data_IF_513689041257
#
_entry.id   IF_513689041257
#
_cell.length_a   1.000
_cell.length_b   1.000
_cell.length_c   1.000
_cell.angle_alpha   90.00
_cell.angle_beta   90.00
_cell.angle_gamma   90.00
#
_symmetry.space_group_name_H-M   'P 1'
#
loop_
_entity.id
_entity.type
_entity.pdbx_description
1 polymer ?
#
# COMPACT_ATOMS: atom_id res chain seq x y z
N UNK A 1 -13.83 -2.94 11.75
CA UNK A 1 -13.58 -1.09 11.95
C UNK A 1 -13.30 -0.82 13.06
N UNK A 2 -13.83 -1.37 14.27
CA UNK A 2 -13.71 -0.70 15.90
C UNK A 2 -12.41 -1.40 16.31
N UNK A 3 -12.43 -3.12 16.03
CA UNK A 3 -10.63 -3.41 16.34
C UNK A 3 -9.53 -2.63 15.76
N UNK A 4 -9.44 -2.55 14.37
CA UNK A 4 -8.59 -2.55 14.07
C UNK A 4 -8.46 -0.68 13.93
N UNK A 5 -9.60 -0.17 14.01
CA UNK A 5 -9.26 1.67 14.86
C UNK A 5 -8.32 1.46 15.78
N UNK A 6 -9.52 0.51 17.03
CA UNK A 6 -8.27 1.02 18.07
C UNK A 6 -6.77 0.40 18.25
N UNK A 7 -6.27 -0.63 17.05
CA UNK A 7 -5.31 -0.86 17.06
C UNK A 7 -4.70 0.19 16.51
N UNK A 8 -5.16 0.87 15.28
CA UNK A 8 -4.69 1.98 14.77
C UNK A 8 -4.39 3.67 15.57
N UNK A 9 -5.34 3.77 16.56
CA UNK A 9 -4.78 4.44 17.60
C UNK A 9 -3.82 4.75 18.29
N UNK A 10 -3.45 3.18 18.95
CA UNK A 10 -2.51 2.69 19.21
C UNK A 10 -1.48 2.72 20.09
N UNK A 11 -0.97 4.15 20.70
CA UNK A 11 -0.25 4.99 21.46
C UNK A 11 1.31 5.26 20.58
N UNK A 12 1.87 6.54 21.23
CA UNK A 12 3.02 6.84 20.60
C UNK A 12 4.34 5.96 21.51
N UNK A 13 5.32 5.22 21.10
CA UNK A 13 6.47 4.91 21.75
C UNK A 13 6.49 3.42 22.15
N UNK A 14 5.65 2.80 22.36
CA UNK A 14 6.11 0.87 22.72
C UNK A 14 5.28 -0.07 21.44
N UNK A 15 5.59 -0.77 21.27
CA UNK A 15 5.85 -2.52 20.66
C UNK A 15 4.40 -2.32 19.57
N UNK A 16 5.21 -1.65 18.74
CA UNK A 16 3.82 -2.48 17.52
C UNK A 16 3.96 -3.34 17.14
N UNK A 17 4.44 -4.45 17.31
CA UNK A 17 4.96 -5.85 17.18
C UNK A 17 4.37 -6.61 18.14
N UNK A 18 4.33 -5.99 19.18
CA UNK A 18 3.26 -6.84 20.08
C UNK A 18 1.79 -6.38 20.06
N UNK A 19 0.98 -5.45 19.43
CA UNK A 19 0.08 -5.02 19.50
C UNK A 19 -0.32 -5.56 18.04
N UNK A 20 0.42 -5.48 16.93
CA UNK A 20 0.33 -6.77 15.78
C UNK A 20 -0.11 -7.71 16.14
N UNK A 21 0.28 -8.73 16.99
CA UNK A 21 0.11 -10.13 17.55
C UNK A 21 -0.65 -10.50 18.30
N UNK A 22 -1.14 -9.27 19.18
CA UNK A 22 -2.85 -9.70 19.41
C UNK A 22 -3.61 -8.80 18.95
N UNK A 23 -3.55 -8.10 17.58
CA UNK A 23 -4.67 -8.09 16.95
C UNK A 23 -5.04 -9.01 15.80
N UNK A 24 -3.76 -9.93 15.26
CA UNK A 24 -3.76 -10.70 14.32
C UNK A 24 -4.11 -11.95 15.14
N UNK A 25 -4.26 -12.68 16.62
CA UNK A 25 -5.01 -13.39 17.29
C UNK A 25 -6.20 -13.11 17.03
N UNK A 26 -6.98 -11.83 17.62
CA UNK A 26 -8.05 -11.28 17.58
C UNK A 26 -8.88 -11.46 16.36
N UNK A 27 -8.14 -11.17 15.00
CA UNK A 27 -8.97 -11.26 13.62
C UNK A 27 -9.29 -12.63 13.79
N UNK A 28 -7.83 -13.83 13.59
CA UNK A 28 -8.03 -15.44 13.48
C UNK A 28 -9.37 -15.52 14.44
N UNK A 29 -9.44 -15.47 15.55
CA UNK A 29 -10.55 -16.04 16.18
C UNK A 29 -11.83 -15.57 15.85
N UNK A 30 -12.18 -14.15 15.45
CA UNK A 30 -13.20 -13.93 14.83
C UNK A 30 -13.72 -14.73 13.47
N UNK A 31 -12.47 -15.08 12.61
CA UNK A 31 -12.34 -15.69 11.64
C UNK A 31 -13.01 -17.03 11.55
N UNK A 32 -12.53 -18.02 12.52
CA UNK A 32 -12.91 -18.82 12.70
C UNK A 32 -14.16 -19.36 13.99
N UNK A 33 -14.84 -18.28 14.39
CA UNK A 33 -15.71 -18.35 14.98
C UNK A 33 -16.54 -17.69 13.89
N UNK A 34 -16.75 -17.38 12.96
CA UNK A 34 -17.43 -16.93 11.77
C UNK A 34 -17.88 -18.15 10.79
N UNK A 35 -17.07 -18.81 10.74
CA UNK A 35 -16.96 -20.22 9.79
C UNK A 35 -17.71 -21.35 10.65
N UNK A 36 -17.56 -21.31 12.01
CA UNK A 36 -18.46 -22.18 12.73
C UNK A 36 -19.71 -21.50 12.74
N UNK A 37 -20.43 -20.39 12.16
CA UNK A 37 -21.59 -20.15 12.42
C UNK A 37 -22.15 -19.09 13.20
N UNK A 38 -20.99 -18.58 14.00
CA UNK A 38 -21.09 -17.83 15.64
C UNK A 38 -20.56 -15.68 14.67
N UNK A 39 -19.94 -15.82 14.05
CA UNK A 39 -19.90 -14.63 14.35
C UNK A 39 -20.50 -13.80 12.96
N UNK A 40 -21.62 -13.22 13.50
CA UNK A 40 -22.65 -12.36 12.20
C UNK A 40 -22.00 -11.40 12.00
N UNK A 41 -21.07 -11.14 11.93
CA UNK A 41 -20.10 -9.67 11.88
C UNK A 41 -18.65 -9.42 11.09
N UNK A 42 -18.86 -10.98 10.22
CA UNK A 42 -17.93 -11.05 9.03
C UNK A 42 -18.62 -11.22 7.37
N UNK A 43 -19.23 -10.41 7.19
CA UNK A 43 -20.14 -10.82 5.73
C UNK A 43 -20.04 -9.78 4.56
N UNK A 44 -20.79 -10.34 3.51
CA UNK A 44 -20.13 -9.21 2.50
C UNK A 44 -18.61 -8.83 2.16
N UNK A 45 -18.69 -7.96 1.72
CA UNK A 45 -16.97 -7.50 1.24
C UNK A 45 -16.20 -7.51 2.77
N UNK A 46 -16.53 -7.35 4.03
CA UNK A 46 -15.87 -7.12 4.95
C UNK A 46 -15.03 -7.85 5.08
N UNK A 47 -14.33 -9.00 5.15
CA UNK A 47 -13.60 -9.22 4.86
C UNK A 47 -12.16 -8.80 3.80
N UNK A 48 -12.53 -8.15 2.68
CA UNK A 48 -11.52 -7.39 1.89
C UNK A 48 -11.19 -6.25 2.80
N UNK A 49 -12.35 -5.14 3.22
CA UNK A 49 -12.20 -4.29 3.93
C UNK A 49 -11.37 -4.70 5.23
N UNK A 50 -11.39 -5.82 5.88
CA UNK A 50 -10.62 -6.20 6.96
C UNK A 50 -9.33 -6.27 6.27
N UNK A 51 -9.10 -6.95 5.35
CA UNK A 51 -7.42 -7.15 4.92
C UNK A 51 -6.82 -5.65 4.65
N UNK A 52 -7.73 -5.10 4.20
CA UNK A 52 -6.73 -3.58 3.46
C UNK A 52 -6.88 -3.21 4.61
N UNK A 53 -7.56 -2.37 5.87
CA UNK A 53 -7.15 -2.05 6.93
C UNK A 53 -6.11 -2.47 7.65
N UNK A 54 -5.83 -4.25 7.38
CA UNK A 54 -4.56 -4.58 8.57
C UNK A 54 -3.37 -4.08 7.70
N UNK A 55 -3.50 -4.22 6.45
CA UNK A 55 -2.43 -3.63 5.29
C UNK A 55 -1.90 -2.20 5.62
N UNK A 56 -2.59 -1.25 6.00
CA UNK A 56 -2.58 0.28 6.74
C UNK A 56 -2.01 0.14 7.77
N UNK A 57 -2.67 -0.63 8.55
CA UNK A 57 -2.05 -0.48 9.77
C UNK A 57 -0.45 -1.45 9.77
N UNK A 58 0.00 -1.91 8.88
CA UNK A 58 1.31 -2.28 8.53
C UNK A 58 1.54 -4.13 9.08
N UNK A 59 0.06 -4.36 9.20
CA UNK A 59 0.48 -6.36 9.09
C UNK A 59 0.74 -6.85 8.82
N UNK A 60 1.95 -7.68 8.70
CA UNK A 60 2.81 -8.27 7.85
C UNK A 60 2.65 -9.96 7.99
N UNK A 61 1.66 -10.44 8.54
CA UNK A 61 1.41 -12.01 8.20
C UNK A 61 0.34 -12.37 7.34
N UNK A 62 1.52 -12.91 5.97
CA UNK A 62 1.31 -13.48 4.67
C UNK A 62 -0.40 -14.35 5.06
N UNK A 63 -0.21 -15.20 5.80
CA UNK A 63 -1.15 -16.28 5.98
C UNK A 63 -2.38 -15.86 6.49
N UNK A 64 -2.38 -14.44 7.23
CA UNK A 64 -3.63 -13.63 8.02
C UNK A 64 -4.23 -12.92 6.57
N UNK A 65 -3.66 -12.65 5.72
CA UNK A 65 -4.22 -12.23 4.61
C UNK A 65 -4.93 -13.29 3.43
N UNK A 66 -4.37 -14.50 2.72
CA UNK A 66 -4.80 -15.89 2.30
C UNK A 66 -5.84 -15.92 3.32
N UNK A 67 -6.00 -15.97 4.63
CA UNK A 67 -7.05 -16.52 5.29
C UNK A 67 -8.34 -15.84 5.20
N UNK A 68 -7.94 -14.34 5.00
CA UNK A 68 -8.91 -13.23 4.96
C UNK A 68 -9.76 -13.51 3.27
N UNK A 69 -8.49 -13.61 2.49
CA UNK A 69 -9.22 -13.91 1.09
C UNK A 69 -10.01 -15.29 0.40
N UNK A 70 -9.47 -16.42 1.87
CA UNK A 70 -10.34 -17.54 1.84
C UNK A 70 -12.15 -17.25 2.65
N UNK A 71 -12.01 -16.26 3.45
CA UNK A 71 -13.88 -16.07 3.76
C UNK A 71 -14.06 -14.60 2.62
N UNK A 72 -13.00 -14.33 1.66
CA UNK A 72 -13.90 -13.20 1.17
C UNK A 72 -14.72 -14.16 -0.26
N UNK A 73 -13.62 -15.57 -0.29
CA UNK A 73 -14.28 -16.48 -1.73
C UNK A 73 -15.58 -17.20 -1.04
N UNK A 74 -15.77 -17.70 -0.34
CA UNK A 74 -16.63 -18.18 0.78
C UNK A 74 -17.73 -17.39 0.78
N UNK A 75 -17.38 -16.39 1.09
CA UNK A 75 -18.47 -15.25 0.86
C UNK A 75 -19.17 -14.52 -0.54
N UNK A 76 -18.13 -14.55 -1.37
CA UNK A 76 -18.54 -14.61 -3.09
C UNK A 76 -19.32 -15.91 -3.64
N UNK A 77 -19.03 -17.05 -3.26
CA UNK A 77 -19.45 -18.44 -3.43
C UNK A 77 -21.23 -18.39 -3.02
N UNK A 78 -21.35 -17.64 -1.61
CA UNK A 78 -22.89 -17.84 -1.22
C UNK A 78 -23.22 -16.94 -1.44
N UNK A 79 -22.96 -15.52 -2.24
CA UNK A 79 -24.04 -13.92 -2.45
C UNK A 79 -23.77 -13.61 -3.35
N UNK A 80 -22.46 -14.62 -4.52
CA UNK A 80 -21.94 -13.59 -5.68
C UNK A 80 -23.32 -14.12 -5.90
N UNK A 81 -23.61 -15.24 -6.80
CA UNK A 81 -24.77 -15.43 -7.93
C UNK A 81 -26.00 -14.77 -7.54
N UNK A 82 -26.40 -13.88 -6.59
CA UNK A 82 -27.44 -13.47 -5.92
C UNK A 82 -27.55 -11.92 -7.30
N UNK A 83 -28.82 -12.09 -7.10
CA UNK A 83 -29.42 -10.64 -8.26
C UNK A 83 -29.13 -9.40 -7.21
N UNK A 84 -29.22 -9.51 -5.88
CA UNK A 84 -28.72 -8.54 -4.95
C UNK A 84 -27.09 -8.27 -4.93
N UNK A 85 -26.03 -9.09 -5.31
CA UNK A 85 -25.09 -8.53 -4.98
C UNK A 85 -24.88 -8.96 -6.89
N UNK A 86 -24.41 -6.76 -7.00
CA UNK A 86 -24.43 -6.61 -8.78
C UNK A 86 -22.55 -7.43 -8.71
N UNK A 87 -22.53 -6.78 -10.19
CA UNK A 87 -20.64 -6.59 -11.06
C UNK A 87 -19.75 -5.74 -9.85
N UNK A 88 -20.94 -4.85 -9.49
CA UNK A 88 -20.17 -3.62 -8.94
C UNK A 88 -19.68 -4.09 -7.24
N UNK A 89 -20.33 -4.82 -6.49
CA UNK A 89 -19.63 -5.70 -5.30
C UNK A 89 -18.85 -6.70 -5.44
N UNK A 90 -19.04 -7.42 -6.32
CA UNK A 90 -17.94 -8.44 -6.88
C UNK A 90 -16.67 -7.75 -7.04
N UNK A 91 -16.28 -6.72 -7.80
CA UNK A 91 -15.54 -6.40 -8.57
C UNK A 91 -14.87 -5.26 -6.50
N UNK A 92 -15.64 -4.95 -6.20
CA UNK A 92 -15.28 -4.06 -4.71
C UNK A 92 -14.47 -5.01 -3.34
N UNK A 93 -14.48 -6.20 -3.91
CA UNK A 93 -14.00 -7.63 -3.00
C UNK A 93 -12.80 -7.44 -3.50
N UNK A 94 -12.71 -7.66 -4.65
CA UNK A 94 -11.23 -8.18 -5.66
C UNK A 94 -10.19 -6.73 -5.65
N UNK A 95 -10.81 -5.95 -5.75
CA UNK A 95 -10.29 -4.45 -5.85
C UNK A 95 -9.33 -3.82 -4.28
N UNK A 96 -10.34 -4.17 -3.02
CA UNK A 96 -9.72 -4.57 -1.99
C UNK A 96 -8.57 -5.27 -1.59
N UNK A 97 -9.20 -6.39 -1.85
CA UNK A 97 -7.89 -7.84 -1.54
C UNK A 97 -6.64 -7.46 -2.28
N UNK A 98 -6.89 -6.95 -3.58
CA UNK A 98 -5.84 -6.38 -4.55
C UNK A 98 -4.98 -5.14 -4.18
N UNK A 99 -5.87 -4.21 -3.08
CA UNK A 99 -5.02 -2.72 -2.86
C UNK A 99 -4.53 -3.13 -1.46
N UNK A 100 -5.26 -4.44 -0.76
CA UNK A 100 -4.28 -5.10 0.27
C UNK A 100 -2.85 -5.94 0.39
N UNK A 101 -2.72 -5.66 -1.30
CA UNK A 101 -1.92 -6.47 -1.35
C UNK A 101 -1.88 -8.19 -1.43
N UNK A 102 -2.93 -8.48 -1.87
CA UNK A 102 -3.35 -9.91 -1.69
C UNK A 102 -2.54 -10.49 -3.14
N UNK A 103 -1.56 -11.55 -3.88
CA UNK A 103 -1.61 -11.75 -4.68
C UNK A 103 -1.74 -13.42 -4.71
N UNK A 104 -2.40 -13.78 -5.87
CA UNK A 104 -1.88 -15.20 -6.35
C UNK A 104 -3.21 -16.14 -6.07
N UNK A 105 -3.90 -15.62 -5.08
CA UNK A 105 -5.36 -15.98 -4.83
C UNK A 105 -6.52 -16.79 -5.40
N UNK A 106 -7.10 -17.95 -5.47
CA UNK A 106 -8.23 -18.16 -6.09
C UNK A 106 -9.56 -16.96 -6.17
N UNK A 107 -9.85 -16.55 -5.40
CA UNK A 107 -10.72 -14.73 -4.86
C UNK A 107 -10.86 -14.53 -6.31
N UNK A 108 -9.94 -13.77 -7.56
CA UNK A 108 -9.53 -13.16 -8.34
C UNK A 108 -10.29 -13.95 -9.32
N UNK A 109 -9.84 -15.14 -9.90
CA UNK A 109 -10.72 -15.98 -10.48
C UNK A 109 -12.00 -16.26 -10.26
N UNK A 110 -12.51 -16.37 -8.96
CA UNK A 110 -14.06 -16.73 -8.59
C UNK A 110 -14.77 -15.28 -9.25
N UNK A 111 -13.84 -13.91 -8.64
CA UNK A 111 -14.34 -12.43 -8.66
C UNK A 111 -15.07 -12.51 -10.62
N UNK A 112 -13.52 -13.06 -11.15
CA UNK A 112 -13.71 -12.75 -12.66
C UNK A 112 -15.03 -14.02 -13.24
N UNK A 113 -15.56 -15.10 -12.76
CA UNK A 113 -16.42 -15.79 -13.27
C UNK A 113 -17.74 -15.30 -13.04
N UNK A 114 -17.79 -14.84 -11.50
CA UNK A 114 -19.04 -14.16 -11.32
C UNK A 114 -19.77 -12.91 -11.81
N UNK A 115 -18.62 -12.26 -12.71
CA UNK A 115 -18.50 -10.99 -13.22
C UNK A 115 -19.21 -11.65 -14.66
N UNK A 116 -18.57 -12.59 -15.57
CA UNK A 116 -18.70 -12.72 -16.63
C UNK A 116 -20.22 -13.56 -16.78
N UNK A 117 -20.56 -14.16 -15.61
CA UNK A 117 -22.12 -14.88 -15.55
C UNK A 117 -22.85 -13.59 -15.45
N UNK A 118 -22.48 -12.32 -14.66
CA UNK A 118 -23.81 -11.27 -14.77
C UNK A 118 -24.05 -10.38 -15.65
N UNK A 119 -22.45 -10.36 -16.53
CA UNK A 119 -22.80 -9.24 -17.57
C UNK A 119 -23.26 -10.39 -19.20
N UNK A 120 -23.27 -11.55 -18.93
CA UNK A 120 -23.77 -12.54 -19.95
C UNK A 120 -25.04 -12.20 -20.02
N UNK A 121 -25.93 -12.44 -18.64
CA UNK A 121 -27.29 -12.61 -18.11
C UNK A 121 -28.16 -10.92 -18.96
N UNK A 122 -27.35 -10.09 -18.96
CA UNK A 122 -27.77 -8.90 -18.67
C UNK A 122 -27.76 -7.99 -20.65
N UNK A 123 -26.97 -8.87 -21.47
CA UNK A 123 -26.93 -8.22 -22.51
C UNK A 123 -26.10 -7.40 -22.84
N UNK A 124 -24.79 -7.25 -21.84
CA UNK A 124 -24.37 -6.10 -21.81
C UNK A 124 -22.74 -6.90 -22.86
N UNK A 125 -22.46 -5.98 -23.73
CA UNK A 125 -21.33 -6.54 -24.18
C UNK A 125 -19.93 -6.37 -22.98
N UNK A 126 -19.04 -7.05 -22.99
CA UNK A 126 -18.07 -7.35 -21.92
C UNK A 126 -17.21 -5.68 -22.16
N UNK A 127 -16.54 -5.47 -20.77
CA UNK A 127 -16.27 -4.35 -20.43
C UNK A 127 -14.98 -4.39 -21.52
N UNK A 128 -14.69 -3.24 -22.82
CA UNK A 128 -13.76 -3.86 -23.76
C UNK A 128 -11.84 -3.72 -23.18
N UNK A 129 -11.59 -3.86 -21.96
CA UNK A 129 -10.24 -4.41 -21.41
C UNK A 129 -9.84 -5.70 -21.89
N UNK A 130 -9.85 -5.83 -22.84
CA UNK A 130 -8.95 -7.72 -22.73
C UNK A 130 -7.63 -6.54 -22.89
N UNK A 131 -6.88 -7.62 -21.87
CA UNK A 131 -5.22 -7.33 -21.80
C UNK A 131 -4.32 -7.66 -22.77
N UNK A 132 -3.43 -6.41 -23.26
CA UNK A 132 -3.19 -6.55 -24.63
C UNK A 132 -2.03 -7.54 -24.08
N UNK A 133 -1.54 -8.73 -25.35
CA UNK A 133 -0.72 -9.84 -24.76
C UNK A 133 0.96 -9.23 -25.36
N UNK A 134 1.22 -9.52 -23.87
CA UNK A 134 3.20 -9.13 -23.82
C UNK A 134 3.81 -8.41 -22.86
N UNK A 135 4.23 -9.35 -21.98
CA UNK A 135 4.80 -9.06 -20.72
C UNK A 135 4.14 -9.77 -19.53
N UNK A 136 4.37 -10.13 -18.75
CA UNK A 136 3.85 -11.07 -17.51
C UNK A 136 2.42 -10.47 -17.18
N UNK A 137 1.12 -11.46 -17.27
CA UNK A 137 -0.15 -10.77 -17.18
C UNK A 137 -0.01 -10.34 -16.37
N UNK A 138 -0.03 -8.83 -15.64
CA UNK A 138 -0.84 -8.15 -14.08
C UNK A 138 -2.21 -8.61 -14.44
N UNK A 139 -2.52 -9.60 -13.13
CA UNK A 139 -3.39 -9.86 -13.04
C UNK A 139 -4.77 -9.10 -13.26
N UNK A 140 -5.96 -9.04 -13.33
CA UNK A 140 -6.81 -7.86 -13.88
C UNK A 140 -6.86 -7.65 -12.32
N UNK A 141 -6.70 -8.03 -11.15
CA UNK A 141 -6.98 -7.76 -9.81
C UNK A 141 -5.58 -7.94 -9.10
N UNK A 142 -4.52 -7.89 -9.96
CA UNK A 142 -3.12 -6.83 -9.45
C UNK A 142 -3.16 -5.58 -8.42
N UNK A 143 -2.69 -5.55 -7.07
CA UNK A 143 -2.34 -4.26 -6.78
C UNK A 143 -2.47 -2.98 -7.68
N UNK A 144 -1.25 -3.41 -9.05
CA UNK A 144 -1.03 -2.49 -10.04
C UNK A 144 -2.32 -2.26 -11.22
N UNK A 145 -2.89 -2.91 -10.94
CA UNK A 145 -4.48 -3.08 -12.32
C UNK A 145 -4.89 -1.53 -11.80
N UNK A 146 -5.67 -1.16 -13.13
CA UNK A 146 -6.48 0.08 -12.99
C UNK A 146 -7.36 0.56 -11.89
N UNK A 147 -7.92 -0.81 -11.64
CA UNK A 147 -9.31 -0.31 -10.79
C UNK A 147 -8.61 -0.65 -9.30
N UNK A 148 -7.57 -1.65 -8.98
CA UNK A 148 -7.65 -1.46 -7.53
C UNK A 148 -6.54 0.09 -7.47
N UNK A 149 -5.83 0.27 -8.43
CA UNK A 149 -5.47 1.83 -7.83
C UNK A 149 -6.15 2.95 -7.98
N UNK A 150 -7.21 2.79 -9.30
CA UNK A 150 -8.08 4.37 -8.96
C UNK A 150 -8.94 3.95 -7.35
N UNK A 151 -9.20 2.56 -7.45
CA UNK A 151 -9.57 2.55 -5.74
C UNK A 151 -9.08 3.14 -4.54
N UNK A 152 -7.40 2.58 -4.87
CA UNK A 152 -6.49 3.07 -3.77
C UNK A 152 -6.33 4.78 -4.02
N UNK A 153 -6.38 5.11 -5.02
CA UNK A 153 -6.35 7.06 -5.16
C UNK A 153 -7.50 7.36 -4.50
N UNK A 154 -8.73 7.10 -5.05
CA UNK A 154 -10.44 8.00 -3.98
C UNK A 154 -10.25 7.49 -2.57
N UNK A 155 -9.07 6.00 -2.25
CA UNK A 155 -9.43 6.05 -0.92
C UNK A 155 -8.24 7.08 -0.21
N UNK A 156 -7.33 7.45 -0.80
CA UNK A 156 -6.18 8.06 -0.35
C UNK A 156 -6.82 10.13 -0.12
N UNK A 157 -7.37 10.11 -1.77
CA UNK A 157 -8.37 11.60 -1.73
C UNK A 157 -9.29 11.98 -0.61
N UNK A 158 -10.20 10.94 -0.17
CA UNK A 158 -11.44 10.87 0.64
C UNK A 158 -10.53 11.19 2.55
N UNK A 159 -9.18 11.02 2.61
CA UNK A 159 -8.69 11.23 3.59
C UNK A 159 -8.34 12.62 4.28
N UNK A 160 -8.67 13.00 5.06
CA UNK A 160 -8.33 14.15 5.38
C UNK A 160 -6.85 14.20 5.82
N UNK A 161 -6.08 15.23 5.19
CA UNK A 161 -4.71 15.21 5.44
C UNK A 161 -4.33 16.04 7.04
N UNK A 162 -3.99 15.64 8.37
CA UNK A 162 -3.74 15.73 9.49
C UNK A 162 -2.78 16.43 9.50
N UNK A 163 -2.05 17.47 10.08
CA UNK A 163 -0.51 17.90 10.66
C UNK A 163 0.25 16.47 11.38
N UNK A 164 0.78 16.17 10.01
CA UNK A 164 2.16 15.12 10.46
C UNK A 164 3.16 15.45 11.62
N UNK A 165 3.50 14.64 12.63
CA UNK A 165 4.34 15.10 13.50
C UNK A 165 5.37 15.59 12.82
N UNK A 166 6.54 16.16 13.60
CA UNK A 166 7.80 16.31 12.62
C UNK A 166 8.49 15.06 12.24
N UNK A 167 8.49 15.26 11.28
CA UNK A 167 9.55 13.77 10.71
C UNK A 167 11.26 13.26 11.73
N UNK A 168 11.00 12.28 11.80
CA UNK A 168 12.51 11.87 12.68
C UNK A 168 13.80 12.24 11.79
N UNK A 169 14.47 12.76 12.57
CA UNK A 169 15.55 13.21 11.72
C UNK A 169 16.72 12.21 11.42
N UNK A 170 17.61 12.57 10.65
CA UNK A 170 18.90 12.01 10.16
C UNK A 170 18.85 11.04 10.71
N UNK A 171 19.82 10.83 12.17
CA UNK A 171 20.24 10.01 13.12
C UNK A 171 19.21 9.13 13.13
N UNK A 172 17.75 9.29 13.43
CA UNK A 172 16.13 8.03 13.13
C UNK A 172 16.36 7.31 12.20
N UNK A 173 16.92 8.05 11.39
CA UNK A 173 16.87 7.27 10.05
C UNK A 173 17.76 6.80 9.48
N UNK A 174 19.15 7.06 10.23
CA UNK A 174 20.59 5.90 10.24
C UNK A 174 20.24 4.81 10.58
N UNK A 175 19.30 4.79 12.25
CA UNK A 175 19.50 3.83 12.93
C UNK A 175 18.62 2.99 12.34
N UNK A 176 17.48 3.47 11.80
CA UNK A 176 16.56 2.77 11.10
C UNK A 176 17.11 2.08 9.97
N UNK A 177 17.80 2.51 8.99
CA UNK A 177 17.84 1.78 7.95
C UNK A 177 19.85 0.61 8.03
N UNK A 178 19.93 0.93 9.35
CA UNK A 178 21.03 0.46 9.53
C UNK A 178 20.63 -1.33 10.16
N UNK A 179 19.21 -1.19 10.46
CA UNK A 179 18.32 -2.77 11.18
C UNK A 179 17.91 -2.89 9.64
N UNK A 180 17.55 -1.87 8.72
CA UNK A 180 16.97 -2.64 7.56
C UNK A 180 17.42 -2.67 6.68
N UNK A 181 18.30 -2.67 6.35
CA UNK A 181 19.59 -2.65 5.28
C UNK A 181 19.43 -3.85 4.11
N UNK A 182 19.72 -2.82 3.08
CA UNK A 182 19.61 -3.98 1.76
C UNK A 182 20.27 -4.95 1.90
N UNK A 183 20.18 -6.25 1.64
CA UNK A 183 20.89 -7.55 1.47
C UNK A 183 22.41 -7.41 0.93
N UNK A 184 22.30 -6.76 -0.50
CA UNK A 184 23.56 -5.79 -1.05
C UNK A 184 23.41 -4.50 -1.84
N UNK A 185 23.92 -3.72 -0.32
CA UNK A 185 23.82 -2.22 -0.79
C UNK A 185 24.83 -1.26 -1.56
N UNK A 186 25.74 -2.37 -2.69
CA UNK A 186 26.47 -2.00 -3.81
C UNK A 186 25.43 -1.87 -4.97
N UNK A 187 24.30 -2.45 -5.08
CA UNK A 187 23.61 -2.81 -6.00
C UNK A 187 23.05 -0.98 -6.67
N UNK A 188 22.39 -0.89 -7.61
CA UNK A 188 21.86 0.24 -8.26
C UNK A 188 20.64 0.81 -7.32
N UNK A 189 20.53 1.72 -6.69
CA UNK A 189 19.29 2.60 -6.00
C UNK A 189 18.27 3.18 -6.46
N UNK A 190 17.10 2.93 -7.02
CA UNK A 190 16.13 3.97 -7.09
C UNK A 190 15.44 4.25 -5.79
N UNK A 191 15.25 5.61 -6.01
CA UNK A 191 14.30 6.31 -5.06
C UNK A 191 13.17 6.80 -5.20
N UNK A 192 12.08 7.12 -4.26
CA UNK A 192 11.24 7.76 -4.59
C UNK A 192 10.59 8.76 -3.38
N UNK A 193 10.90 9.85 -3.30
CA UNK A 193 11.17 10.74 -2.18
C UNK A 193 9.38 11.36 -2.57
N UNK A 194 8.87 11.55 -0.96
CA UNK A 194 6.94 11.07 -1.05
C UNK A 194 6.12 10.14 -1.47
N UNK A 195 6.40 9.36 -1.33
CA UNK A 195 6.35 7.63 -2.14
C UNK A 195 4.82 7.23 -1.60
N UNK A 196 4.53 8.14 -0.36
CA UNK A 196 3.01 7.85 -0.16
C UNK A 196 2.92 6.29 0.03
N UNK A 197 1.71 5.81 -0.11
CA UNK A 197 1.63 4.16 -0.21
C UNK A 197 2.35 3.42 -1.05
N UNK A 198 3.87 3.90 -1.50
CA UNK A 198 4.64 2.88 -1.90
C UNK A 198 3.91 2.20 -3.65
N UNK A 199 3.36 2.86 -3.92
CA UNK A 199 2.61 1.55 -4.87
C UNK A 199 3.88 1.54 -6.66
N UNK A 200 4.61 2.92 -6.61
CA UNK A 200 5.45 2.73 -7.94
C UNK A 200 6.57 1.93 -7.43
N UNK A 201 7.41 2.22 -6.58
CA UNK A 201 8.47 1.39 -6.17
C UNK A 201 7.83 -0.12 -5.70
N UNK A 202 6.72 -0.09 -5.49
CA UNK A 202 6.40 -1.82 -5.21
C UNK A 202 6.42 -2.55 -6.57
N UNK A 203 6.02 -1.67 -7.67
CA UNK A 203 5.86 -2.56 -8.80
C UNK A 203 7.19 -2.37 -9.73
N UNK A 204 8.53 -1.37 -9.59
CA UNK A 204 9.74 -0.76 -9.81
C UNK A 204 10.59 -2.86 -9.21
N UNK A 205 9.91 -2.56 -8.01
CA UNK A 205 10.99 -3.85 -7.35
C UNK A 205 10.22 -5.39 -7.43
N UNK A 206 9.25 -5.51 -8.02
CA UNK A 206 8.40 -6.58 -8.75
C UNK A 206 9.09 -7.17 -10.11
N UNK A 207 9.46 -5.97 -10.97
CA UNK A 207 10.20 -6.11 -12.13
C UNK A 207 11.56 -6.19 -12.48
N UNK A 208 12.69 -5.66 -11.37
CA UNK A 208 13.61 -5.19 -11.47
C UNK A 208 14.47 -5.90 -10.39
N UNK A 209 14.87 -6.95 -10.09
CA UNK A 209 15.34 -7.80 -8.83
C UNK A 209 16.92 -7.19 -8.65
N UNK A 210 17.71 -7.00 -9.82
CA UNK A 210 18.83 -6.67 -9.71
C UNK A 210 19.22 -5.34 -9.05
N UNK A 211 18.26 -4.39 -8.60
CA UNK A 211 18.08 -3.45 -7.70
C UNK A 211 17.29 -3.38 -6.81
N UNK A 212 18.45 -1.97 -5.91
CA UNK A 212 18.00 -1.82 -4.53
C UNK A 212 16.47 -0.29 -4.52
N UNK A 213 15.71 -0.32 -3.73
CA UNK A 213 14.61 0.56 -3.84
C UNK A 213 14.75 1.17 -2.30
N UNK A 214 14.86 2.13 -2.41
CA UNK A 214 14.19 3.66 -1.20
C UNK A 214 12.96 3.98 -1.16
N UNK A 215 12.26 4.00 -0.53
CA UNK A 215 11.00 5.24 -0.34
C UNK A 215 10.62 5.69 0.82
N UNK A 216 10.88 6.81 0.58
CA UNK A 216 10.60 8.21 1.79
C UNK A 216 9.34 8.81 1.91
N UNK A 217 8.36 8.84 3.17
CA UNK A 217 7.22 10.00 3.45
C UNK A 217 7.22 9.95 4.56
N UNK A 218 7.13 11.14 5.11
CA UNK A 218 6.26 11.71 6.02
C UNK A 218 5.37 11.07 7.08
N UNK A 219 4.57 10.37 6.29
CA UNK A 219 2.71 9.57 6.45
C UNK A 219 3.13 8.54 6.97
N UNK A 220 3.65 7.83 8.11
CA UNK A 220 4.00 6.73 9.19
C UNK A 220 2.91 5.76 8.43
N UNK A 221 1.80 6.00 8.30
CA UNK A 221 0.26 4.89 8.11
C UNK A 221 0.72 4.54 6.66
N UNK A 222 1.48 5.40 5.67
CA UNK A 222 1.25 5.18 4.35
C UNK A 222 2.58 4.21 4.07
N UNK A 223 3.63 4.41 4.86
CA UNK A 223 5.18 3.83 5.12
C UNK A 223 4.66 2.72 5.67
N UNK A 224 3.61 2.40 6.67
CA UNK A 224 3.25 1.12 7.21
C UNK A 224 2.55 0.01 6.32
N UNK A 225 1.63 0.84 5.67
CA UNK A 225 1.06 0.08 4.48
C UNK A 225 1.80 -0.59 3.47
N UNK A 226 3.00 0.53 3.13
CA UNK A 226 3.44 -0.26 1.72
C UNK A 226 4.91 -1.17 2.66
N UNK A 227 5.58 -0.98 3.68
CA UNK A 227 6.09 -2.29 4.05
C UNK A 227 5.75 -3.20 4.39
N UNK A 228 4.20 -3.01 4.89
CA UNK A 228 3.67 -4.39 5.28
C UNK A 228 3.66 -5.41 3.96
N UNK A 229 3.04 -4.59 2.97
CA UNK A 229 3.26 -5.50 1.22
C UNK A 229 4.65 -5.67 1.07
N UNK A 230 5.50 -5.13 1.04
CA UNK A 230 7.23 -5.30 0.83
C UNK A 230 7.25 -6.91 1.69
N UNK A 231 6.88 -6.79 3.03
CA UNK A 231 7.52 -8.23 3.63
C UNK A 231 6.74 -8.77 3.30
N UNK A 232 5.32 -8.95 3.09
CA UNK A 232 3.96 -10.35 2.85
C UNK A 232 4.40 -10.79 1.09
N UNK A 233 5.12 -9.88 0.41
CA UNK A 233 5.53 -9.66 -1.07
C UNK A 233 7.12 -10.56 -0.67
N UNK A 234 7.82 -10.76 -0.31
CA UNK A 234 8.98 -10.88 -0.29
C UNK A 234 10.22 -10.12 -0.71
N UNK A 235 9.91 -8.67 -0.70
CA UNK A 235 11.15 -8.17 -0.90
C UNK A 235 11.81 -6.78 -0.29
N UNK A 236 11.90 -7.63 0.97
CA UNK A 236 12.62 -6.68 1.81
C UNK A 236 14.30 -6.53 2.25
N UNK A 237 14.69 -7.42 1.12
CA UNK A 237 15.75 -7.53 1.04
C UNK A 237 16.59 -6.63 0.02
N UNK A 238 15.74 -5.95 -0.36
CA UNK A 238 16.22 -5.03 -1.83
C UNK A 238 15.05 -3.57 -1.97
N UNK A 239 13.76 -3.53 -0.82
CA UNK A 239 12.76 -2.55 -1.21
C UNK A 239 12.50 -2.46 0.42
N UNK A 240 12.83 -0.75 0.82
CA UNK A 240 13.02 0.21 1.87
C UNK A 240 11.92 1.12 1.79
N UNK A 241 11.16 0.84 2.83
CA UNK A 241 9.79 2.38 3.46
C UNK A 241 10.74 2.92 4.40
N UNK A 242 11.04 4.25 4.61
CA UNK A 242 11.03 5.00 5.73
C UNK A 242 10.59 6.37 5.96
N UNK A 243 10.04 6.26 7.36
CA UNK A 243 9.27 7.15 7.59
C UNK A 243 10.34 8.47 7.77
N UNK A 244 10.34 9.28 6.86
CA UNK A 244 11.65 10.59 7.08
C UNK A 244 11.18 11.81 6.21
N UNK A 245 11.97 12.75 5.93
CA UNK A 245 12.02 13.63 5.26
C UNK A 245 12.77 13.60 3.95
N UNK A 246 12.37 14.14 3.31
CA UNK A 246 13.04 13.81 1.98
C UNK A 246 14.54 13.86 1.59
N UNK A 247 15.26 15.46 2.54
CA UNK A 247 15.95 15.87 3.01
C UNK A 247 17.06 14.76 3.64
N UNK A 248 16.59 14.52 4.29
CA UNK A 248 17.13 13.89 5.72
C UNK A 248 17.25 12.05 4.87
N UNK A 249 16.43 11.94 3.90
CA UNK A 249 16.75 9.99 2.96
C UNK A 249 18.15 10.81 2.13
N UNK A 250 18.30 12.00 1.53
CA UNK A 250 18.87 12.37 0.31
C UNK A 250 20.84 12.41 1.52
N UNK A 251 20.28 12.63 2.47
CA UNK A 251 21.58 13.11 3.39
C UNK A 251 22.38 11.57 3.71
N UNK A 252 21.21 11.02 4.71
CA UNK A 252 21.90 9.30 4.43
C UNK A 252 22.20 8.67 3.24
N UNK A 253 21.31 8.47 2.32
CA UNK A 253 22.16 7.97 1.10
C UNK A 253 23.86 8.71 0.82
N UNK A 254 23.82 10.28 0.34
CA UNK A 254 24.98 10.76 -0.02
C UNK A 254 26.07 10.04 1.65
N UNK A 255 25.69 9.70 2.18
CA UNK A 255 26.97 9.61 3.19
C UNK A 255 27.25 8.13 3.72
N UNK A 256 25.76 6.93 3.29
CA UNK A 256 26.07 5.80 3.51
C UNK A 256 25.71 5.41 2.58
N UNK A 257 25.08 5.06 1.47
CA UNK A 257 24.37 4.47 0.76
C UNK A 257 25.97 3.61 -0.01
N UNK A 258 26.47 2.58 -0.46
CA UNK A 258 27.74 2.27 -1.28
C UNK A 258 27.16 2.18 -2.38
N UNK A 259 26.36 1.84 -3.05
CA UNK A 259 25.81 1.31 -4.90
C UNK A 259 25.62 2.80 -5.46
N UNK A 260 25.19 2.93 -6.69
CA UNK A 260 24.87 4.14 -7.61
C UNK A 260 23.72 4.68 -7.60
N UNK A 261 23.28 5.38 -7.32
CA UNK A 261 21.97 6.30 -7.63
C UNK A 261 21.47 6.02 -8.88
N UNK A 262 20.78 4.79 -9.27
CA UNK A 262 19.89 5.13 -10.46
C UNK A 262 19.01 6.13 -10.92
N UNK A 263 17.79 6.33 -10.38
CA UNK A 263 16.76 7.41 -10.45
C UNK A 263 16.36 7.93 -9.34
N UNK A 264 15.75 8.92 -9.18
CA UNK A 264 15.03 10.11 -7.80
C UNK A 264 13.58 10.04 -8.57
N UNK A 265 13.01 9.60 -8.13
CA UNK A 265 11.31 10.04 -8.52
C UNK A 265 10.88 11.15 -7.41
N UNK A 266 10.02 12.22 -8.38
CA UNK A 266 9.49 13.24 -7.64
C UNK A 266 7.90 13.42 -7.88
N UNK A 267 6.97 12.38 -7.54
CA UNK A 267 5.89 12.42 -7.77
C UNK A 267 4.80 12.82 -7.51
N UNK A 268 3.88 14.18 -8.39
CA UNK A 268 2.72 14.31 -7.12
C UNK A 268 3.02 15.30 -5.98
N UNK A 269 4.08 15.61 -5.73
CA UNK A 269 4.19 16.80 -4.14
C UNK A 269 3.18 17.42 -4.74
N UNK A 270 2.52 16.77 -3.01
CA UNK A 270 1.50 17.90 -2.47
C UNK A 270 1.78 19.54 -2.98
N UNK A 271 0.75 20.11 -3.34
CA UNK A 271 0.42 21.70 -3.99
C UNK A 271 0.65 21.98 -2.62
N UNK A 272 0.99 23.39 -2.51
CA UNK A 272 0.97 24.39 -1.43
C UNK A 272 -0.05 25.55 -1.65
N UNK A 273 -0.65 26.27 -0.71
CA UNK A 273 -2.02 26.94 -0.69
C UNK A 273 -1.79 28.24 -1.47
N UNK A 274 -2.25 28.65 -2.75
CA UNK A 274 -2.24 29.65 -3.10
C UNK A 274 -3.17 30.84 -2.72
N UNK A 275 -2.40 31.37 -2.04
CA UNK A 275 -2.55 32.89 -0.96
C UNK A 275 -4.01 32.95 -0.40
N UNK A 276 -3.67 33.12 0.97
CA UNK A 276 -4.80 32.83 2.05
C UNK A 276 -6.16 33.72 2.31
N UNK A 277 -6.23 33.82 0.99
CA UNK A 277 -8.44 34.24 1.21
C UNK A 277 -8.58 33.00 0.65
N UNK A 278 -8.85 32.25 -0.15
CA UNK A 278 -9.40 31.15 -0.78
C UNK A 278 -8.89 30.01 -0.83
N UNK A 279 -8.78 28.60 -0.65
CA UNK A 279 -8.58 27.59 -0.86
C UNK A 279 -8.64 26.51 -0.27
N UNK A 280 -8.20 25.38 -0.15
CA UNK A 280 -8.34 24.08 0.42
C UNK A 280 -7.24 23.87 1.86
N UNK A 281 -7.84 24.25 2.86
CA UNK A 281 -6.90 24.60 3.87
C UNK A 281 -6.28 23.31 4.54
N UNK A 282 -6.49 22.27 3.91
CA UNK A 282 -5.57 20.91 3.97
C UNK A 282 -4.44 21.17 3.56
N UNK A 283 -4.00 21.75 2.77
CA UNK A 283 -2.52 22.13 1.78
C UNK A 283 -1.53 22.77 2.41
N UNK A 284 -0.35 22.42 2.39
CA UNK A 284 0.33 23.16 2.68
C UNK A 284 0.60 24.60 2.82
N UNK A 285 1.63 25.27 3.77
CA UNK A 285 1.72 26.42 3.34
C UNK A 285 3.18 26.82 2.05
N UNK A 286 3.38 27.56 1.73
CA UNK A 286 4.76 27.49 0.71
C UNK A 286 6.10 27.00 1.43
N UNK A 287 6.02 27.55 2.67
CA UNK A 287 7.17 26.98 3.31
C UNK A 287 7.20 25.70 3.62
N UNK A 288 6.21 24.96 3.70
CA UNK A 288 6.14 23.52 3.53
C UNK A 288 5.36 22.77 2.74
N UNK A 289 6.29 23.42 1.44
CA UNK A 289 6.29 22.59 0.25
C UNK A 289 7.37 21.61 -0.09
N UNK A 290 7.47 20.55 -0.25
CA UNK A 290 8.41 19.33 -0.80
C UNK A 290 9.68 19.96 -1.73
N UNK A 291 8.93 20.33 -2.51
CA UNK A 291 10.07 20.32 -3.88
C UNK A 291 10.73 22.19 -3.55
N UNK A 292 11.98 22.16 -3.05
CA UNK A 292 13.09 23.47 -3.03
C UNK A 292 13.59 23.11 -3.90
N UNK A 293 14.73 24.31 -4.31
CA UNK A 293 15.55 24.32 -5.31
C UNK A 293 16.76 23.55 -4.74
N UNK A 294 17.45 23.50 -3.52
CA UNK A 294 18.35 23.35 -2.84
C UNK A 294 18.26 21.39 -2.80
N UNK A 295 16.57 21.12 -2.71
CA UNK A 295 16.60 19.55 -2.92
C UNK A 295 16.72 18.80 -3.68
N UNK A 296 16.45 19.84 -5.09
CA UNK A 296 16.38 19.32 -6.72
C UNK A 296 17.82 19.01 -7.01
N UNK A 297 18.74 20.16 -6.12
CA UNK A 297 20.20 20.53 -6.70
C UNK A 297 20.89 19.17 -5.46
N UNK A 298 20.30 18.69 -4.70
CA UNK A 298 20.86 17.47 -3.71
C UNK A 298 20.68 16.52 -4.44
N UNK A 299 19.34 16.02 -5.33
CA UNK A 299 19.54 14.99 -6.40
C UNK A 299 20.22 14.77 -7.84
N UNK A 300 20.28 15.73 -8.10
CA UNK A 300 21.68 16.39 -8.60
C UNK A 300 22.83 16.08 -9.02
N UNK A 301 23.27 16.25 -7.87
CA UNK A 301 24.32 16.02 -7.15
C UNK A 301 24.16 14.58 -7.00
N UNK A 302 23.45 13.91 -6.57
CA UNK A 302 23.71 12.36 -5.99
C UNK A 302 23.17 11.79 -7.61
N UNK A 303 22.82 11.65 -8.43
CA UNK A 303 22.56 11.19 -9.91
C UNK A 303 24.32 11.57 -10.58
N UNK A 304 24.96 12.87 -10.08
CA UNK A 304 25.96 12.89 -10.85
C UNK A 304 27.02 11.11 -11.11
N UNK A 305 27.87 10.97 -11.98
CA UNK A 305 28.68 9.52 -11.97
C UNK A 305 29.73 9.43 -11.39
#
# INVERSE_FOLDING_TARGET
KDLVATALLGAPGGGFQRQEAVLVLQIRERIEAWREGGAADLHGRKFADVAFLLAQAGVRDEALFQLLADGASEELRRTGHRRSCGVGDVLAVAERLAAAGVRGHEVFALADDLVAGKTCVRGASAPAEAPQQGGEAWDRHSLFSTRPLLWLWRFASSHRMHPLPPAPGVDALARFMTKNRFEDPSLPLGVDLGCGLGTALLACASETPEMNFLGCDRNTQTIGYASSITARWGLSDRLCFAAADARDTLCWIQQTYSGPVHFVLLQFPTPFRLDGQSGNSQLPERSGFMLSRDLVLQVVEILAP
#
